data_IF_583042825663
#
_entry.id   IF_583042825663
#
_cell.length_a   1.000
_cell.length_b   1.000
_cell.length_c   1.000
_cell.angle_alpha   90.00
_cell.angle_beta   90.00
_cell.angle_gamma   90.00
#
_symmetry.space_group_name_H-M   'P 1'
#
loop_
_entity.id
_entity.type
_entity.pdbx_description
1 polymer ?
#
# COMPACT_ATOMS: atom_id res chain seq x y z
N UNK A 1 2.24 0.45 -16.10
CA UNK A 1 2.44 -1.05 -15.66
C UNK A 1 2.47 -2.06 -16.80
N UNK A 2 0.76 -1.70 -16.75
CA UNK A 2 -0.16 -3.07 -17.65
C UNK A 2 -0.81 -2.42 -18.55
N UNK A 3 -0.25 -1.54 -19.28
CA UNK A 3 -1.06 -1.13 -20.95
C UNK A 3 -2.21 -1.56 -21.51
N UNK A 4 -2.23 -2.97 -21.29
CA UNK A 4 -3.14 -4.26 -22.35
C UNK A 4 -4.38 -4.47 -20.86
N UNK A 5 -4.26 -4.03 -19.82
CA UNK A 5 -5.34 -4.24 -18.57
C UNK A 5 -6.25 -3.47 -19.15
N UNK A 6 -7.42 -3.60 -19.02
CA UNK A 6 -8.85 -2.86 -18.87
C UNK A 6 -9.19 -2.48 -17.70
N UNK A 7 -9.47 -0.96 -17.88
CA UNK A 7 -9.55 -0.55 -16.35
C UNK A 7 -10.67 -0.05 -16.21
N UNK A 8 -11.74 -0.30 -15.35
CA UNK A 8 -13.11 0.56 -14.81
C UNK A 8 -12.74 1.09 -13.67
N UNK A 9 -12.68 1.89 -13.87
CA UNK A 9 -13.06 3.45 -12.93
C UNK A 9 -13.98 3.32 -11.95
N UNK A 10 -14.71 2.80 -10.91
CA UNK A 10 -15.89 2.54 -9.90
C UNK A 10 -15.52 4.14 -9.34
N UNK A 11 -16.50 4.88 -9.34
CA UNK A 11 -16.90 6.16 -8.87
C UNK A 11 -17.97 6.27 -7.66
N UNK A 12 -17.29 6.15 -6.55
CA UNK A 12 -18.24 6.29 -5.05
C UNK A 12 -19.12 7.82 -5.19
N UNK A 13 -20.18 8.09 -4.39
CA UNK A 13 -21.09 9.50 -4.57
C UNK A 13 -20.12 10.14 -3.76
N UNK A 14 -19.91 9.98 -2.54
CA UNK A 14 -19.00 11.12 -2.27
C UNK A 14 -17.59 10.05 -1.31
N UNK A 15 -16.58 10.86 -0.92
CA UNK A 15 -15.99 10.34 -0.20
C UNK A 15 -15.87 9.87 1.32
N UNK A 16 -17.47 9.13 2.14
CA UNK A 16 -18.02 9.12 2.86
C UNK A 16 -17.65 7.42 2.94
N UNK A 17 -17.38 7.16 4.11
CA UNK A 17 -16.99 5.37 3.72
C UNK A 17 -17.85 4.04 3.47
N UNK A 18 -19.11 4.84 3.89
CA UNK A 18 -20.43 3.70 3.40
C UNK A 18 -20.27 4.07 1.97
N UNK A 19 -20.09 4.91 0.82
CA UNK A 19 -20.06 5.25 -0.09
C UNK A 19 -18.99 4.46 -1.03
N UNK A 20 -17.18 4.62 -0.63
CA UNK A 20 -16.44 3.91 -0.74
C UNK A 20 -16.90 2.58 -0.75
N UNK A 21 -17.44 2.07 0.34
CA UNK A 21 -17.91 0.31 1.07
C UNK A 21 -18.64 -0.21 -0.17
N UNK A 22 -19.96 1.20 -0.39
CA UNK A 22 -21.16 0.61 -1.68
C UNK A 22 -20.17 0.26 -3.21
N UNK A 23 -19.17 1.32 -3.42
CA UNK A 23 -18.55 1.25 -4.87
C UNK A 23 -17.66 0.01 -4.72
N UNK A 24 -16.89 0.06 -3.59
CA UNK A 24 -16.36 -1.68 -3.85
C UNK A 24 -16.84 -2.73 -3.26
N UNK A 25 -18.13 -2.81 -2.94
CA UNK A 25 -19.08 -3.96 -2.86
C UNK A 25 -19.17 -3.86 -4.45
N UNK A 26 -19.95 -3.06 -4.72
CA UNK A 26 -20.73 -3.29 -6.19
C UNK A 26 -19.42 -3.90 -7.23
N UNK A 27 -17.88 -3.38 -7.37
CA UNK A 27 -17.22 -3.75 -7.94
C UNK A 27 -16.62 -5.30 -8.44
N UNK A 28 -16.82 -6.10 -6.74
CA UNK A 28 -16.41 -7.15 -5.92
C UNK A 28 -17.99 -8.03 -6.57
N UNK A 29 -19.05 -7.83 -6.24
CA UNK A 29 -20.51 -8.43 -6.76
C UNK A 29 -20.66 -8.57 -8.51
N UNK A 30 -19.94 -7.57 -8.84
CA UNK A 30 -20.30 -7.52 -10.45
C UNK A 30 -18.83 -8.45 -11.40
N UNK A 31 -18.14 -8.96 -10.48
CA UNK A 31 -16.56 -9.19 -10.87
C UNK A 31 -15.70 -8.16 -11.96
N UNK A 32 -15.66 -6.80 -11.53
CA UNK A 32 -15.61 -6.09 -12.70
C UNK A 32 -13.99 -6.03 -13.23
N UNK A 33 -13.40 -7.10 -12.67
CA UNK A 33 -11.44 -6.72 -12.73
C UNK A 33 -10.86 -7.49 -11.63
N UNK A 34 -9.67 -7.94 -12.01
CA UNK A 34 -8.88 -9.22 -11.37
C UNK A 34 -8.58 -9.00 -10.39
N UNK A 35 -7.86 -7.45 -9.75
CA UNK A 35 -7.32 -6.70 -9.26
C UNK A 35 -8.18 -5.30 -8.63
N UNK A 36 -8.52 -4.81 -7.81
CA UNK A 36 -9.10 -3.46 -7.01
C UNK A 36 -7.79 -3.11 -6.51
N UNK A 37 -7.25 -1.30 -6.93
CA UNK A 37 -6.30 -0.81 -5.82
C UNK A 37 -6.95 0.69 -5.68
N UNK A 38 -6.57 0.61 -4.09
CA UNK A 38 -7.76 1.25 -3.54
C UNK A 38 -6.69 2.81 -3.02
N UNK A 39 -6.47 3.75 -3.79
CA UNK A 39 -5.24 4.88 -2.72
C UNK A 39 -5.82 5.93 -1.96
N UNK A 40 -6.82 5.50 -1.31
CA UNK A 40 -7.11 6.27 0.43
C UNK A 40 -7.26 5.43 1.25
N UNK A 41 -6.98 6.48 2.29
CA UNK A 41 -7.18 5.58 3.58
C UNK A 41 -7.39 6.22 4.63
N UNK A 42 -7.83 5.72 5.96
CA UNK A 42 -7.80 6.94 7.10
C UNK A 42 -7.11 6.06 8.14
N UNK A 43 -7.17 6.82 9.77
CA UNK A 43 -6.94 5.83 10.83
C UNK A 43 -7.76 4.89 11.07
N UNK A 44 -7.26 3.81 10.92
CA UNK A 44 -8.20 3.01 11.62
C UNK A 44 -9.15 2.86 12.39
N UNK A 45 -8.43 3.77 13.67
CA UNK A 45 -9.12 4.02 14.92
C UNK A 45 -10.54 4.99 14.85
N UNK A 46 -10.65 5.70 13.33
CA UNK A 46 -11.88 7.01 13.10
C UNK A 46 -12.83 6.22 12.57
N UNK A 47 -12.71 5.30 11.43
CA UNK A 47 -13.57 4.29 10.71
C UNK A 47 -14.70 3.61 12.02
N UNK A 48 -16.09 3.87 11.38
CA UNK A 48 -17.15 3.55 12.01
C UNK A 48 -17.02 1.33 12.30
N UNK A 49 -16.62 1.14 13.53
CA UNK A 49 -16.68 -0.55 13.73
C UNK A 49 -17.40 -1.31 13.03
N UNK A 50 -18.72 -0.90 12.70
CA UNK A 50 -19.83 -1.65 11.22
C UNK A 50 -19.52 -1.59 10.60
N UNK A 51 -18.74 -0.48 9.61
CA UNK A 51 -18.21 -0.20 8.41
C UNK A 51 -17.12 -0.90 8.42
N UNK A 52 -15.92 -0.87 9.16
CA UNK A 52 -15.19 -1.98 8.94
C UNK A 52 -15.51 -3.50 9.05
N UNK A 53 -16.65 -3.93 9.98
CA UNK A 53 -16.93 -4.88 9.54
C UNK A 53 -17.94 -5.25 8.38
N UNK A 54 -18.32 -4.40 7.99
CA UNK A 54 -19.15 -4.90 6.55
C UNK A 54 -17.79 -5.03 5.42
N UNK A 55 -16.93 -3.76 5.72
CA UNK A 55 -15.83 -4.23 4.30
C UNK A 55 -14.88 -5.34 4.46
N UNK A 56 -14.90 -5.55 5.67
CA UNK A 56 -14.16 -7.33 5.81
C UNK A 56 -15.00 -7.94 5.21
N UNK A 57 -15.89 -8.12 5.47
CA UNK A 57 -17.14 -9.46 4.59
C UNK A 57 -17.10 -9.13 3.35
N UNK A 58 -16.98 -7.50 2.66
CA UNK A 58 -16.45 -7.84 1.41
C UNK A 58 -15.38 -7.89 0.74
N UNK A 59 -13.85 -8.02 1.82
CA UNK A 59 -13.03 -8.36 0.84
C UNK A 59 -12.78 -9.66 1.45
N UNK A 60 -13.62 -10.53 1.99
CA UNK A 60 -13.45 -12.00 2.35
C UNK A 60 -14.38 -12.39 1.16
N UNK A 61 -15.59 -11.91 0.06
CA UNK A 61 -16.17 -12.27 -0.75
C UNK A 61 -15.08 -11.80 -2.03
N UNK A 62 -14.31 -10.86 -2.33
CA UNK A 62 -12.97 -10.57 -3.46
C UNK A 62 -11.93 -11.98 -3.23
N UNK A 63 -11.72 -11.91 -1.75
CA UNK A 63 -11.11 -13.21 -2.04
C UNK A 63 -11.30 -14.49 -2.24
N UNK A 64 -12.85 -14.81 -2.02
CA UNK A 64 -13.24 -16.15 -2.69
C UNK A 64 -13.84 -15.92 -4.52
N UNK A 65 -13.89 -15.05 -4.65
CA UNK A 65 -14.06 -14.76 -6.20
C UNK A 65 -12.60 -14.63 -6.84
N UNK A 66 -11.42 -14.73 -5.94
CA UNK A 66 -10.06 -14.07 -6.73
C UNK A 66 -9.58 -13.52 -7.03
N UNK A 67 -10.20 -12.03 -6.24
CA UNK A 67 -10.17 -10.19 -6.65
C UNK A 67 -8.95 -10.39 -5.80
N UNK A 68 -7.94 -9.33 -6.26
CA UNK A 68 -6.47 -9.23 -5.45
C UNK A 68 -6.90 -7.73 -5.05
N UNK A 69 -7.14 -7.37 -3.45
CA UNK A 69 -7.49 -5.99 -3.23
C UNK A 69 -6.24 -5.34 -2.07
N UNK A 70 -5.62 -4.23 -3.25
CA UNK A 70 -4.37 -3.69 -2.81
C UNK A 70 -5.17 -2.28 -2.30
N UNK A 71 -4.19 -1.64 -0.92
CA UNK A 71 -4.40 -0.34 -0.66
C UNK A 71 -3.07 -0.04 -0.33
N UNK A 72 -2.74 1.07 -0.26
CA UNK A 72 -2.12 2.41 0.04
C UNK A 72 -1.93 2.27 1.58
N UNK A 73 -0.89 2.69 2.64
CA UNK A 73 -0.28 2.32 3.35
C UNK A 73 -0.42 3.77 4.32
N UNK A 74 -0.62 4.57 3.40
CA UNK A 74 -0.70 5.96 4.22
C UNK A 74 0.32 7.02 3.66
N UNK A 75 0.59 8.26 4.09
CA UNK A 75 1.63 9.07 3.50
C UNK A 75 2.17 10.37 4.49
N UNK A 76 1.70 9.67 6.04
CA UNK A 76 2.02 10.48 7.52
C UNK A 76 3.00 9.71 7.76
N UNK A 77 3.93 8.62 7.41
CA UNK A 77 4.56 7.79 8.55
C UNK A 77 3.74 6.68 9.10
N UNK A 78 4.37 6.67 10.20
CA UNK A 78 3.70 6.19 11.16
C UNK A 78 2.44 6.51 12.34
N UNK A 79 2.26 7.80 11.45
CA UNK A 79 0.97 8.08 11.95
C UNK A 79 -0.34 8.18 11.17
N UNK A 80 -1.48 8.95 11.08
CA UNK A 80 -2.61 9.40 10.49
C UNK A 80 -3.21 10.21 11.38
N UNK A 81 -3.94 11.51 10.79
CA UNK A 81 -4.85 12.10 11.29
C UNK A 81 -5.85 11.82 12.05
N UNK A 82 -5.97 12.68 13.51
CA UNK A 82 -7.01 12.38 14.32
C UNK A 82 -8.30 12.64 13.42
N UNK A 83 -9.56 12.12 13.93
CA UNK A 83 -10.68 11.85 13.46
C UNK A 83 -11.13 13.30 13.57
N UNK A 84 -10.79 14.11 13.66
CA UNK A 84 -11.60 15.56 13.61
C UNK A 84 -10.38 16.47 12.92
N UNK A 85 -9.53 16.22 12.25
CA UNK A 85 -8.56 16.22 11.50
C UNK A 85 -7.67 17.56 12.16
N UNK A 86 -7.36 17.50 13.41
CA UNK A 86 -6.50 17.96 14.55
C UNK A 86 -5.48 18.64 14.43
N UNK A 87 -4.69 17.06 14.62
CA UNK A 87 -3.69 16.70 14.78
C UNK A 87 -3.09 15.22 14.43
N UNK A 88 -2.44 14.42 14.89
CA UNK A 88 -1.70 13.18 14.19
C UNK A 88 -1.83 12.28 15.47
N UNK A 89 -1.99 11.22 15.14
CA UNK A 89 -1.83 10.02 15.96
C UNK A 89 -1.09 8.95 15.25
N UNK A 90 -0.48 7.73 16.20
CA UNK A 90 0.40 6.56 16.16
C UNK A 90 -0.79 5.78 15.28
N UNK A 91 -1.15 5.48 13.90
CA UNK A 91 -2.21 4.84 13.81
C UNK A 91 -1.73 3.72 12.88
N UNK A 92 -2.22 2.63 12.08
CA UNK A 92 -2.19 1.98 10.71
C UNK A 92 -3.44 2.44 9.94
N UNK A 93 -3.38 2.26 8.88
CA UNK A 93 -4.60 3.23 8.39
C UNK A 93 -5.37 1.80 7.44
N UNK A 94 -6.69 2.48 7.53
CA UNK A 94 -7.24 1.41 7.06
C UNK A 94 -7.76 2.15 5.17
N UNK A 95 -8.10 1.27 4.62
CA UNK A 95 -8.41 -0.21 4.45
C UNK A 95 -7.10 -0.99 4.14
N UNK A 96 -5.56 -0.08 4.40
CA UNK A 96 -4.29 -1.79 4.27
C UNK A 96 -4.35 -2.45 5.27
N UNK A 97 -5.13 -2.10 6.44
CA UNK A 97 -4.83 -2.71 8.11
C UNK A 97 -5.66 -4.11 8.07
N UNK A 98 -6.68 -3.79 7.46
CA UNK A 98 -7.24 -5.57 7.16
C UNK A 98 -6.17 -6.24 6.50
N UNK A 99 -6.35 -7.63 6.85
CA UNK A 99 -5.59 -8.88 6.97
C UNK A 99 -5.67 -9.38 5.64
N UNK A 100 -6.86 -9.30 4.56
CA UNK A 100 -7.47 -9.56 3.09
C UNK A 100 -6.81 -8.48 2.41
N UNK A 101 -6.58 -7.47 2.90
CA UNK A 101 -5.81 -6.54 1.88
C UNK A 101 -4.37 -6.62 1.97
N UNK A 102 -4.06 -6.31 0.60
CA UNK A 102 -2.27 -6.27 0.51
C UNK A 102 -1.55 -4.65 0.31
N UNK A 103 -1.57 -4.52 1.49
CA UNK A 103 -1.18 -2.85 2.26
C UNK A 103 0.19 -2.58 1.75
N UNK A 104 0.12 -1.16 0.58
CA UNK A 104 1.73 -0.97 -0.12
C UNK A 104 2.02 0.34 0.51
N UNK A 105 3.32 0.04 1.14
CA UNK A 105 4.70 0.95 1.66
C UNK A 105 4.95 1.96 0.31
N UNK A 106 5.75 2.72 1.40
CA UNK A 106 6.87 3.42 0.46
C UNK A 106 8.11 3.38 0.60
N UNK A 107 9.00 3.65 -0.68
CA UNK A 107 10.35 3.62 -0.94
C UNK A 107 10.65 5.26 -1.12
N UNK A 108 12.12 5.11 -1.33
CA UNK A 108 12.87 6.40 -2.49
C UNK A 108 13.16 5.68 -2.75
N UNK A 109 13.21 5.25 -4.54
CA UNK A 109 13.73 4.48 -5.30
C UNK A 109 14.71 5.35 -5.87
N UNK A 110 16.35 5.57 -5.77
CA UNK A 110 17.62 5.32 -6.10
C UNK A 110 17.48 4.69 -7.81
N UNK A 111 17.54 5.19 -9.05
CA UNK A 111 17.72 4.54 -10.50
C UNK A 111 18.57 5.17 -11.20
N UNK A 112 18.71 4.96 -12.26
CA UNK A 112 19.97 5.53 -13.25
C UNK A 112 18.54 6.40 -13.99
N UNK A 113 18.76 8.03 -14.35
CA UNK A 113 17.90 8.05 -14.70
C UNK A 113 17.61 7.99 -16.25
N UNK A 114 18.63 7.43 -17.13
CA UNK A 114 18.87 7.06 -18.10
C UNK A 114 18.42 6.26 -19.34
N UNK A 115 18.85 5.14 -18.28
CA UNK A 115 18.52 3.68 -18.29
C UNK A 115 17.26 3.01 -17.79
N UNK A 116 16.60 3.89 -16.64
CA UNK A 116 15.72 3.05 -15.69
C UNK A 116 16.48 2.00 -14.83
N UNK A 117 17.72 1.61 -14.62
CA UNK A 117 18.18 0.35 -13.96
C UNK A 117 17.91 0.92 -12.63
N UNK A 118 17.97 -0.14 -11.67
CA UNK A 118 17.47 0.30 -10.47
C UNK A 118 19.30 -0.26 -9.85
N UNK A 119 18.92 0.98 -8.76
CA UNK A 119 20.83 0.96 -7.82
C UNK A 119 20.33 0.99 -6.09
N UNK A 120 19.24 1.69 -5.58
CA UNK A 120 19.02 1.30 -4.76
C UNK A 120 17.55 1.99 -4.04
N UNK A 121 17.38 1.46 -2.80
CA UNK A 121 16.19 2.09 -2.27
C UNK A 121 16.37 2.12 -0.77
N UNK A 122 15.80 3.22 -0.14
CA UNK A 122 15.66 3.88 0.79
C UNK A 122 14.40 3.95 1.61
N UNK A 123 13.37 3.56 3.02
CA UNK A 123 12.53 4.41 3.13
C UNK A 123 11.97 5.71 3.00
N UNK A 124 11.04 5.55 2.24
CA UNK A 124 10.15 6.84 1.68
C UNK A 124 10.19 7.41 3.11
N UNK A 125 10.88 8.66 3.50
CA UNK A 125 10.68 9.99 4.68
C UNK A 125 10.99 10.91 4.04
N UNK A 126 9.86 12.25 3.40
CA UNK A 126 10.72 13.38 2.75
C UNK A 126 9.73 14.52 4.14
N UNK A 127 10.92 14.53 4.86
CA UNK A 127 10.56 15.15 6.25
C UNK A 127 9.42 16.45 5.96
N UNK A 128 10.41 17.10 4.78
CA UNK A 128 10.17 18.75 4.55
C UNK A 128 8.13 18.87 3.96
N UNK A 129 8.41 17.69 3.18
CA UNK A 129 7.16 17.58 2.70
C UNK A 129 5.74 17.21 3.54
N UNK A 130 6.24 16.88 5.25
CA UNK A 130 5.51 16.31 6.01
C UNK A 130 5.22 15.00 5.38
N UNK A 131 6.21 14.09 4.75
CA UNK A 131 5.53 13.18 4.23
C UNK A 131 6.15 12.06 4.08
N UNK A 132 5.78 10.82 4.63
CA UNK A 132 6.96 9.64 4.83
C UNK A 132 5.98 8.17 4.73
N UNK A 133 6.57 6.62 4.47
CA UNK A 133 5.83 5.64 4.06
C UNK A 133 4.37 5.15 5.50
N UNK A 134 3.56 5.14 4.93
CA UNK A 134 2.86 4.56 6.43
C UNK A 134 3.09 2.68 6.54
N UNK A 135 2.78 2.55 7.89
CA UNK A 135 3.83 1.21 8.01
C UNK A 135 3.68 1.52 9.84
N UNK A 136 3.49 0.36 10.34
CA UNK A 136 3.02 0.04 11.57
C UNK A 136 2.04 -1.19 12.14
N UNK A 137 1.86 -1.16 13.47
CA UNK A 137 0.79 -2.38 13.58
C UNK A 137 -0.65 -1.62 13.97
N UNK A 138 -1.60 -2.55 13.00
CA UNK A 138 -2.95 -2.32 13.77
C UNK A 138 -3.29 -2.67 15.23
N UNK A 139 -4.43 -2.19 15.95
CA UNK A 139 -5.04 -2.12 16.87
C UNK A 139 -5.98 -3.08 16.75
N UNK A 140 -7.03 -2.64 15.33
CA UNK A 140 -8.21 -3.84 15.50
C UNK A 140 -7.93 -4.78 15.39
N UNK A 141 -6.94 -5.04 14.18
CA UNK A 141 -6.85 -6.79 13.36
C UNK A 141 -6.01 -7.46 14.11
N UNK A 142 -6.17 -9.10 14.68
CA UNK A 142 -4.94 -9.61 14.97
C UNK A 142 -4.03 -10.21 13.92
N UNK A 143 -2.75 -10.46 14.22
CA UNK A 143 -1.79 -11.13 13.22
C UNK A 143 -2.34 -12.23 12.65
N UNK A 144 -2.43 -11.96 11.08
CA UNK A 144 -3.32 -13.35 10.31
C UNK A 144 -1.98 -14.36 10.18
N UNK A 145 -2.51 -15.72 10.34
CA UNK A 145 -2.08 -16.76 10.39
C UNK A 145 -0.35 -16.63 8.89
N UNK A 146 -0.68 -16.01 8.36
CA UNK A 146 0.51 -15.96 6.97
C UNK A 146 1.64 -14.60 7.87
N UNK A 147 1.46 -13.95 8.79
CA UNK A 147 2.56 -13.65 9.32
C UNK A 147 3.22 -13.84 10.11
N UNK A 148 2.88 -15.26 10.87
CA UNK A 148 4.01 -16.16 11.67
C UNK A 148 4.82 -16.31 11.64
N UNK A 149 5.66 -15.98 12.34
CA UNK A 149 7.37 -16.29 11.96
C UNK A 149 8.19 -15.01 11.62
N UNK A 150 7.27 -13.92 10.92
CA UNK A 150 7.38 -12.47 10.78
C UNK A 150 7.51 -11.81 11.58
N UNK A 151 6.04 -11.22 11.70
CA UNK A 151 5.62 -10.16 12.32
C UNK A 151 5.43 -10.49 14.15
N UNK A 152 6.41 -10.21 14.55
CA UNK A 152 6.55 -10.40 15.86
C UNK A 152 5.57 -9.62 16.81
N UNK A 153 4.58 -8.76 16.73
CA UNK A 153 3.27 -8.52 17.50
C UNK A 153 2.45 -8.93 17.07
N UNK A 154 1.29 -9.08 18.05
CA UNK A 154 0.13 -9.76 18.33
C UNK A 154 -0.69 -9.17 17.34
N UNK A 155 -0.48 -8.23 16.87
CA UNK A 155 -1.68 -7.50 15.66
C UNK A 155 -0.67 -7.22 14.32
N UNK A 156 -1.79 -7.23 13.48
CA UNK A 156 -1.40 -6.99 11.69
C UNK A 156 -0.64 -5.78 11.81
N UNK A 157 0.73 -6.49 10.67
CA UNK A 157 1.96 -5.36 10.52
C UNK A 157 1.43 -4.87 9.24
N UNK A 158 1.61 -3.94 8.84
CA UNK A 158 1.61 -3.01 7.59
C UNK A 158 3.33 -2.46 7.49
N UNK A 159 3.84 -2.11 6.39
CA UNK A 159 2.91 -2.69 5.07
C UNK A 159 3.51 -4.02 4.63
N UNK A 160 2.58 -5.13 3.68
CA UNK A 160 2.98 -5.96 3.44
C UNK A 160 3.95 -6.00 2.59
N UNK A 161 3.86 -5.18 1.48
CA UNK A 161 5.17 -4.93 0.57
C UNK A 161 5.23 -3.56 0.19
N UNK A 162 6.58 -2.48 -0.57
CA UNK A 162 6.31 -1.39 -1.03
C UNK A 162 6.57 -1.36 -2.27
N UNK A 163 6.88 -0.03 -2.62
CA UNK A 163 6.99 0.39 -3.74
C UNK A 163 7.29 1.96 -3.83
N UNK A 164 7.88 2.81 -5.43
CA UNK A 164 8.93 3.76 -5.18
C UNK A 164 7.22 4.99 -4.76
N UNK A 165 7.61 5.94 -3.85
CA UNK A 165 6.38 6.44 -3.12
C UNK A 165 7.20 8.07 -2.84
N UNK A 166 8.33 7.96 -2.88
CA UNK A 166 9.25 9.40 -2.88
C UNK A 166 8.51 10.70 -3.86
N UNK A 167 8.68 12.05 -3.53
CA UNK A 167 8.34 12.79 -4.65
C UNK A 167 9.03 13.07 -5.32
N UNK A 168 10.25 12.95 -4.38
CA UNK A 168 11.75 13.00 -4.92
C UNK A 168 11.80 11.49 -5.89
N UNK A 169 11.70 11.68 -6.80
CA UNK A 169 12.33 10.72 -8.05
C UNK A 169 10.56 10.11 -8.06
N UNK A 170 9.44 10.85 -7.90
CA UNK A 170 8.03 10.38 -8.14
C UNK A 170 7.78 9.99 -9.57
N UNK A 171 6.39 9.73 -9.35
CA UNK A 171 5.51 9.49 -10.91
C UNK A 171 5.75 10.67 -12.05
N UNK A 172 6.04 10.39 -12.71
CA UNK A 172 5.57 11.78 -13.90
C UNK A 172 4.43 11.44 -14.68
N UNK A 173 3.01 12.33 -13.96
CA UNK A 173 1.51 12.28 -14.04
C UNK A 173 0.69 13.41 -15.13
N UNK A 174 0.17 12.95 -16.08
CA UNK A 174 -0.13 14.31 -16.95
C UNK A 174 -1.61 14.47 -16.35
N UNK A 175 -2.06 15.38 -15.74
CA UNK A 175 -3.05 16.01 -15.72
C UNK A 175 -3.99 16.19 -16.46
N UNK A 176 -5.47 16.14 -17.49
CA UNK A 176 -5.50 16.25 -18.63
C UNK A 176 -6.98 16.91 -18.46
N UNK A 177 -7.15 16.67 -16.85
CA UNK A 177 -8.86 17.62 -16.23
C UNK A 177 -8.53 19.04 -16.14
N UNK A 178 -7.38 19.60 -15.64
CA UNK A 178 -7.49 20.65 -15.39
C UNK A 178 -7.54 22.21 -15.88
N UNK A 179 -7.92 21.74 -17.25
CA UNK A 179 -8.40 22.74 -18.57
C UNK A 179 -6.98 23.69 -19.09
N UNK A 180 -6.98 25.01 -19.01
CA UNK A 180 -5.43 25.37 -19.32
C UNK A 180 -4.48 25.29 -18.79
N UNK A 181 -4.74 24.50 -17.46
CA UNK A 181 -3.59 23.92 -16.59
C UNK A 181 -3.06 22.71 -16.56
N UNK A 182 -3.67 21.95 -17.56
CA UNK A 182 -3.35 20.03 -17.85
C UNK A 182 -1.29 20.23 -18.17
N UNK A 183 -0.69 19.44 -17.75
CA UNK A 183 0.29 19.10 -17.84
C UNK A 183 0.71 18.07 -16.91
N UNK A 184 2.05 17.90 -17.32
CA UNK A 184 3.02 16.62 -16.04
C UNK A 184 2.97 17.33 -15.20
N UNK A 185 2.85 16.75 -14.36
CA UNK A 185 3.16 16.56 -12.60
C UNK A 185 3.53 15.64 -12.04
N UNK A 186 4.80 15.76 -10.94
CA UNK A 186 5.10 14.91 -10.15
C UNK A 186 4.30 14.25 -9.02
N UNK A 187 4.46 13.24 -8.85
CA UNK A 187 3.30 12.91 -7.78
C UNK A 187 4.32 11.99 -7.01
N UNK A 188 4.27 11.63 -5.58
CA UNK A 188 4.73 10.73 -4.32
C UNK A 188 3.42 9.70 -4.45
N UNK A 189 3.64 10.31 -3.01
CA UNK A 189 2.36 9.30 -2.44
C UNK A 189 2.99 7.53 -1.90
N UNK A 190 2.37 6.75 -0.87
CA UNK A 190 1.74 5.15 -1.66
C UNK A 190 0.59 5.10 -2.19
N UNK A 191 -0.06 6.27 -2.00
CA UNK A 191 -1.21 6.04 -3.38
C UNK A 191 -0.39 5.71 -5.13
N UNK A 192 0.47 6.08 -5.13
CA UNK A 192 1.50 5.74 -6.25
C UNK A 192 1.89 4.13 -6.59
N UNK A 193 1.77 3.76 -4.73
CA UNK A 193 2.45 2.63 -5.47
C UNK A 193 0.88 1.52 -5.26
N UNK A 194 0.21 1.38 -5.16
CA UNK A 194 -1.09 0.89 -4.94
C UNK A 194 -1.53 0.30 -6.43
N UNK A 195 -1.31 1.40 -7.62
CA UNK A 195 -1.94 0.78 -8.79
C UNK A 195 -0.82 0.54 -9.51
N UNK A 196 0.56 0.68 -8.84
CA UNK A 196 1.54 0.36 -9.50
C UNK A 196 1.85 -1.35 -8.91
N UNK A 197 1.47 -2.16 -7.84
CA UNK A 197 1.21 -3.09 -7.28
C UNK A 197 0.13 -3.84 -8.52
N UNK A 198 -1.15 -3.26 -8.45
CA UNK A 198 -1.94 -3.52 -9.22
C UNK A 198 -1.33 -3.92 -10.83
N UNK A 199 -1.11 -3.11 -11.29
CA UNK A 199 -0.67 -3.62 -12.95
C UNK A 199 0.35 -4.51 -12.70
N UNK A 200 1.37 -4.97 -11.94
CA UNK A 200 1.54 -5.96 -11.80
C UNK A 200 1.10 -7.57 -11.32
N UNK A 201 0.50 -7.24 -10.51
CA UNK A 201 -0.76 -8.30 -10.50
C UNK A 201 -1.43 -9.14 -11.61
N UNK A 202 -1.71 -7.97 -12.47
CA UNK A 202 -2.49 -7.64 -13.51
C UNK A 202 -1.59 -8.42 -14.62
N UNK A 203 -0.16 -8.28 -14.82
CA UNK A 203 0.87 -8.88 -15.68
C UNK A 203 1.16 -10.53 -14.94
N UNK A 204 0.99 -10.69 -14.00
CA UNK A 204 1.14 -12.35 -13.54
C UNK A 204 0.01 -12.54 -13.41
N UNK A 205 -1.43 -12.06 -13.44
CA UNK A 205 -2.58 -13.06 -13.96
C UNK A 205 -2.68 -13.65 -15.50
N UNK A 206 -2.19 -12.26 -15.92
CA UNK A 206 -1.83 -12.74 -17.65
C UNK A 206 -0.93 -13.62 -18.20
N UNK A 207 0.24 -13.44 -16.94
CA UNK A 207 1.44 -15.05 -17.26
C UNK A 207 0.94 -15.90 -16.69
N UNK A 208 0.27 -16.59 -16.01
CA UNK A 208 -0.32 -17.43 -15.20
C UNK A 208 -1.72 -18.37 -15.73
N UNK A 209 -2.37 -16.92 -16.71
CA UNK A 209 -3.57 -17.39 -17.22
C UNK A 209 -5.00 -17.84 -16.02
N UNK A 210 -4.46 -17.29 -15.04
CA UNK A 210 -5.67 -17.20 -13.63
C UNK A 210 -5.20 -16.33 -12.98
N UNK A 211 -6.58 -15.68 -12.38
CA UNK A 211 -6.57 -14.55 -11.04
C UNK A 211 -5.55 -15.06 -9.95
N UNK A 212 -4.82 -14.56 -9.00
CA UNK A 212 -3.92 -15.27 -8.37
C UNK A 212 -4.84 -14.97 -7.10
N UNK A 213 -5.87 -13.55 -7.42
CA UNK A 213 -6.65 -13.18 -5.98
C UNK A 213 -5.96 -13.10 -4.15
N UNK A 214 -6.04 -13.81 -3.54
CA UNK A 214 -5.60 -13.22 -2.42
C UNK A 214 -4.10 -13.72 -2.30
N UNK A 215 -3.37 -12.62 -2.48
CA UNK A 215 -1.80 -13.17 -2.74
C UNK A 215 -0.88 -13.08 -1.02
N UNK A 216 -1.43 -12.54 -0.14
CA UNK A 216 -0.82 -12.32 1.16
C UNK A 216 -0.18 -13.52 1.54
N UNK A 217 -0.61 -14.99 1.57
CA UNK A 217 -0.27 -15.90 2.35
C UNK A 217 1.35 -16.27 1.24
N UNK A 218 1.25 -16.05 0.24
CA UNK A 218 2.41 -16.17 -1.38
C UNK A 218 3.66 -15.15 -0.89
N UNK A 219 3.30 -14.30 -1.37
CA UNK A 219 4.23 -13.04 -0.62
C UNK A 219 5.11 -13.50 0.82
N UNK A 220 4.22 -13.66 1.97
CA UNK A 220 5.22 -14.38 3.11
C UNK A 220 5.53 -15.26 2.88
N UNK A 221 4.75 -16.50 2.53
CA UNK A 221 5.99 -17.57 2.06
C UNK A 221 7.13 -17.58 1.70
N UNK A 222 6.94 -16.79 0.42
CA UNK A 222 8.24 -16.04 -0.59
C UNK A 222 9.42 -15.57 0.36
N UNK A 223 8.66 -14.25 1.12
CA UNK A 223 10.10 -13.71 1.86
C UNK A 223 10.60 -14.01 3.37
N UNK A 224 9.83 -15.21 3.90
CA UNK A 224 10.28 -16.42 4.85
C UNK A 224 11.24 -17.20 4.10
N UNK A 225 11.24 -17.49 3.09
CA UNK A 225 12.22 -18.41 2.23
C UNK A 225 13.56 -17.61 2.01
N UNK A 226 14.35 -18.00 2.56
CA UNK A 226 15.88 -16.86 2.73
C UNK A 226 16.58 -17.28 1.06
N UNK A 227 16.08 -18.56 0.17
CA UNK A 227 16.82 -18.46 -1.01
C UNK A 227 15.75 -17.65 -1.98
N UNK A 228 14.59 -17.39 -1.88
CA UNK A 228 13.20 -17.22 -2.65
C UNK A 228 13.25 -15.09 -2.30
N UNK A 229 13.43 -14.52 -1.10
CA UNK A 229 13.36 -13.77 -0.53
C UNK A 229 14.47 -12.55 -1.89
N UNK A 230 15.48 -12.69 -1.33
CA UNK A 230 16.59 -11.79 -1.96
C UNK A 230 16.55 -11.87 -3.54
N UNK A 231 15.80 -13.33 -4.39
CA UNK A 231 15.49 -13.12 -5.74
C UNK A 231 14.24 -12.30 -5.97
N UNK A 232 13.04 -12.02 -4.98
CA UNK A 232 11.81 -11.75 -5.45
C UNK A 232 11.39 -10.13 -4.89
N UNK A 233 12.45 -9.92 -4.34
CA UNK A 233 12.25 -8.56 -3.48
C UNK A 233 13.78 -8.00 -3.31
N UNK A 234 13.80 -6.52 -3.63
CA UNK A 234 14.69 -5.55 -2.86
C UNK A 234 14.10 -5.36 -1.40
N UNK A 235 15.25 -6.06 -0.42
CA UNK A 235 15.54 -5.50 0.89
C UNK A 235 16.19 -4.26 1.18
N UNK A 236 14.74 -3.67 2.50
CA UNK A 236 15.12 -1.97 2.32
C UNK A 236 15.22 -1.78 3.98
N UNK A 237 17.00 -1.97 3.83
CA UNK A 237 17.46 -1.82 5.26
C UNK A 237 18.09 -0.37 5.60
N UNK A 238 17.15 0.52 4.94
CA UNK A 238 18.03 2.16 5.66
C UNK A 238 16.67 3.56 5.74
N UNK A 239 16.88 3.31 6.86
CA UNK A 239 15.37 4.41 7.20
C UNK A 239 13.96 4.19 8.22
N UNK A 240 13.10 5.12 8.11
CA UNK A 240 12.58 4.96 9.26
C UNK A 240 11.42 5.85 8.99
N UNK A 241 9.88 5.46 9.56
CA UNK A 241 9.25 6.35 8.69
C UNK A 241 8.48 7.23 10.04
N UNK A 242 9.14 7.62 10.89
CA UNK A 242 8.71 8.86 11.81
C UNK A 242 8.25 10.09 10.91
N UNK A 243 7.49 10.48 11.95
CA UNK A 243 6.23 11.70 11.42
C UNK A 243 6.50 12.84 11.79
N UNK A 244 7.04 13.73 11.01
CA UNK A 244 7.33 15.14 11.74
C UNK A 244 6.17 16.13 10.76
N UNK A 245 5.15 16.61 11.58
CA UNK A 245 4.14 17.35 10.95
C UNK A 245 3.62 18.69 11.61
N UNK A 246 2.85 19.45 11.23
CA UNK A 246 2.05 20.55 12.12
C UNK A 246 0.64 20.40 12.57
N UNK A 247 0.04 20.67 13.89
CA UNK A 247 -1.17 20.68 13.74
C UNK A 247 -2.16 21.69 13.63
N UNK A 248 -3.23 21.84 13.56
CA UNK A 248 -4.62 22.71 12.95
C UNK A 248 -3.76 24.52 13.95
N UNK A 249 -3.54 24.27 14.86
CA UNK A 249 -2.92 25.44 15.49
C UNK A 249 -1.22 25.72 15.37
N UNK A 250 -0.94 25.08 14.60
CA UNK A 250 0.87 25.29 13.82
C UNK A 250 1.62 24.81 14.68
N UNK A 251 1.51 23.76 15.63
CA UNK A 251 2.60 23.47 16.33
C UNK A 251 3.35 22.17 15.92
N UNK A 252 4.46 21.91 15.66
CA UNK A 252 4.67 20.72 15.51
C UNK A 252 4.49 19.43 16.31
N UNK A 253 4.32 18.22 15.55
CA UNK A 253 3.88 17.39 15.98
C UNK A 253 4.83 16.40 15.37
N UNK A 254 5.33 15.13 16.87
CA UNK A 254 6.06 14.30 16.23
C UNK A 254 5.67 13.19 16.84
N UNK A 255 5.46 11.75 15.59
CA UNK A 255 5.03 10.70 16.00
C UNK A 255 6.09 9.67 15.38
N UNK A 256 6.66 9.13 16.36
CA UNK A 256 8.05 8.08 16.34
C UNK A 256 7.34 6.75 15.81
N UNK A 257 8.21 6.56 14.84
CA UNK A 257 7.16 5.64 14.07
C UNK A 257 8.29 4.36 13.99
N UNK A 258 9.20 3.67 12.99
CA UNK A 258 9.68 2.21 13.07
C UNK A 258 10.77 2.51 12.16
N UNK A 259 12.08 1.65 12.63
CA UNK A 259 12.84 1.46 11.77
C UNK A 259 13.06 0.37 10.48
N UNK A 260 13.57 0.64 9.90
CA UNK A 260 13.79 -0.64 8.90
C UNK A 260 15.24 -1.64 9.03
N UNK A 261 14.77 -2.62 8.57
CA UNK A 261 15.98 -4.02 8.79
C UNK A 261 15.81 -4.76 7.79
N UNK A 262 16.66 -6.23 8.92
CA UNK A 262 16.57 -7.08 7.53
C UNK A 262 15.18 -7.88 7.71
N UNK A 263 14.70 -8.23 6.36
CA UNK A 263 13.53 -8.89 6.07
C UNK A 263 12.18 -7.96 6.46
N UNK A 264 10.99 -8.13 6.41
CA UNK A 264 10.58 -7.83 6.74
C UNK A 264 10.66 -6.52 8.04
N UNK A 265 9.88 -5.91 7.80
CA UNK A 265 9.69 -4.71 9.18
C UNK A 265 8.24 -3.50 8.67
N UNK A 266 7.95 -2.46 9.55
CA UNK A 266 6.47 -2.11 9.78
C UNK A 266 6.85 -0.83 9.36
N UNK A 267 7.84 -0.63 7.89
CA UNK A 267 8.02 0.41 7.22
C UNK A 267 8.06 0.66 5.89
N UNK A 268 8.34 -0.80 5.42
CA UNK A 268 8.26 -1.15 3.78
C UNK A 268 8.14 -2.33 3.58
N UNK A 269 7.32 -3.26 4.80
CA UNK A 269 6.85 -4.92 4.59
C UNK A 269 8.39 -5.61 3.74
N UNK A 270 8.02 -6.55 3.34
CA UNK A 270 8.87 -7.30 2.64
C UNK A 270 9.63 -6.18 1.37
N UNK A 271 9.75 -5.15 0.85
CA UNK A 271 10.44 -4.19 0.13
C UNK A 271 9.75 -4.92 -1.13
N UNK A 272 10.25 -3.77 -2.17
CA UNK A 272 9.96 -3.79 -3.51
C UNK A 272 9.88 -5.06 -4.46
N UNK A 273 9.32 -4.79 -5.04
CA UNK A 273 9.34 -6.28 -6.08
C UNK A 273 10.11 -6.57 -7.07
N UNK A 274 11.34 -7.94 -7.28
CA UNK A 274 11.69 -7.91 -8.63
C UNK A 274 10.58 -9.27 -9.18
N UNK A 275 10.19 -8.13 -10.47
CA UNK A 275 9.01 -8.62 -11.00
C UNK A 275 9.31 -9.84 -11.91
N UNK A 276 10.62 -9.41 -12.38
CA UNK A 276 11.10 -10.94 -13.18
C UNK A 276 11.24 -12.03 -12.68
N UNK A 277 11.75 -11.82 -11.27
CA UNK A 277 11.88 -13.00 -10.71
C UNK A 277 10.27 -13.59 -9.63
N UNK A 278 9.89 -12.94 -9.63
CA UNK A 278 8.40 -12.98 -8.52
C UNK A 278 7.57 -13.78 -9.21
N UNK A 279 7.19 -13.49 -10.82
CA UNK A 279 6.99 -14.27 -11.35
C UNK A 279 6.80 -15.71 -11.62
N UNK A 280 8.04 -16.19 -11.02
CA UNK A 280 8.38 -17.40 -10.81
C UNK A 280 7.82 -18.32 -8.94
N UNK A 281 7.11 -17.68 -8.24
CA UNK A 281 6.84 -18.61 -7.44
C UNK A 281 5.16 -17.60 -7.00
N UNK A 282 4.55 -17.20 -7.66
CA UNK A 282 3.39 -16.99 -7.62
C UNK A 282 2.41 -17.73 -8.15
N UNK A 283 1.86 -19.25 -7.65
CA UNK A 283 1.15 -20.30 -7.64
C UNK A 283 0.71 -21.31 -6.60
#
# INVERSE_FOLDING_TARGET
VAPGAKIDLVLAKSNQDADLLSVTKYAVDHELGDVISQSFGEAESCADPKLLAAEHEVFEAAAREHITVLASSGDSGAAQPTCDNSSYILSASTPASDPLVTGVGGTQLNADSQTGKYISEVAWNETALQAASGGGYSILYKRPAYQNGTVKNAWRGLPDVSYNAAVNGGVQTYLGFLGAQSNFYTFGGTSSGSPQWAGIVALLDQHTNHRLGFINPTLYKIGQNRAQYPAAFHDIEKGNNTFVGTDISGNTVTINGYNTGDGWDAVTGWGSPIVSHLIWYLW
#
